data_IF_732642817780
#
_entry.id   IF_732642817780
#
_cell.length_a   1.000
_cell.length_b   1.000
_cell.length_c   1.000
_cell.angle_alpha   90.00
_cell.angle_beta   90.00
_cell.angle_gamma   90.00
#
_symmetry.space_group_name_H-M   'P 1'
#
loop_
_entity.id
_entity.type
_entity.pdbx_description
1 polymer ?
#
# COMPACT_ATOMS: atom_id res chain seq x y z
N UNK A 1 -34.95 20.27 5.49
CA UNK A 1 -34.37 19.32 4.89
C UNK A 1 -33.04 19.41 3.87
N UNK A 2 -32.34 20.10 4.61
CA UNK A 2 -30.68 20.33 3.70
C UNK A 2 -30.08 19.18 2.64
N UNK A 3 -30.10 18.73 1.59
CA UNK A 3 -30.21 17.39 1.17
C UNK A 3 -28.80 17.57 0.82
N UNK A 4 -28.11 18.94 0.78
CA UNK A 4 -27.07 19.38 0.06
C UNK A 4 -26.21 18.92 1.19
N UNK A 5 -26.29 19.61 2.45
CA UNK A 5 -25.48 19.17 3.66
C UNK A 5 -25.16 17.75 4.16
N UNK A 6 -26.32 17.47 3.62
CA UNK A 6 -26.09 15.52 4.02
C UNK A 6 -25.33 15.13 2.74
N UNK A 7 -25.32 15.50 1.92
CA UNK A 7 -24.70 14.83 0.77
C UNK A 7 -23.15 15.14 1.01
N UNK A 8 -22.54 16.14 1.46
CA UNK A 8 -21.11 16.71 1.89
C UNK A 8 -20.76 16.06 3.30
N UNK A 9 -21.70 15.89 3.96
CA UNK A 9 -21.36 15.03 5.18
C UNK A 9 -21.04 13.60 5.15
N UNK A 10 -21.99 12.98 3.90
CA UNK A 10 -21.76 11.67 3.57
C UNK A 10 -20.68 11.56 2.43
N UNK A 11 -20.01 12.38 1.83
CA UNK A 11 -19.16 12.60 1.18
C UNK A 11 -17.61 11.95 1.99
N UNK A 12 -17.79 12.62 2.68
CA UNK A 12 -16.86 13.21 3.76
C UNK A 12 -16.47 11.86 4.78
N UNK A 13 -17.72 11.60 5.12
CA UNK A 13 -17.36 10.16 6.09
C UNK A 13 -16.95 9.36 5.47
N UNK A 14 -17.46 8.82 4.05
CA UNK A 14 -16.64 7.79 2.90
C UNK A 14 -15.31 8.26 2.42
N UNK A 15 -14.79 9.25 2.54
CA UNK A 15 -13.35 9.77 2.16
C UNK A 15 -12.34 9.36 3.54
N UNK A 16 -13.26 9.39 4.95
CA UNK A 16 -12.92 8.93 5.92
C UNK A 16 -12.52 7.42 6.20
N UNK A 17 -13.16 6.91 5.65
CA UNK A 17 -13.81 5.10 5.55
C UNK A 17 -12.50 4.65 4.79
N UNK A 18 -12.73 5.06 3.30
CA UNK A 18 -11.70 4.58 2.26
C UNK A 18 -10.39 4.85 2.69
N UNK A 19 -9.78 6.09 3.35
CA UNK A 19 -8.60 5.81 4.24
C UNK A 19 -8.17 5.49 5.20
N UNK A 20 -9.09 4.60 6.02
CA UNK A 20 -8.65 3.96 6.56
C UNK A 20 -8.49 2.52 6.52
N UNK A 21 -9.45 2.39 5.14
CA UNK A 21 -9.41 0.91 4.90
C UNK A 21 -7.85 0.88 3.88
N UNK A 22 -7.56 1.88 3.03
CA UNK A 22 -6.69 1.65 2.37
C UNK A 22 -4.84 1.31 3.70
N UNK A 23 -5.15 2.02 4.73
CA UNK A 23 -4.57 2.03 5.78
C UNK A 23 -3.69 0.65 6.36
N UNK A 24 -5.65 0.01 6.46
CA UNK A 24 -5.12 -0.98 6.79
C UNK A 24 -4.81 -2.50 6.06
N UNK A 25 -5.23 -1.87 4.75
CA UNK A 25 -5.18 -3.38 3.75
C UNK A 25 -3.10 -2.68 3.37
N UNK A 26 -2.63 -1.76 3.46
CA UNK A 26 -1.18 -1.83 3.72
C UNK A 26 -0.49 -2.30 5.11
N UNK A 27 -1.03 -2.53 5.88
CA UNK A 27 -0.29 -3.20 6.68
C UNK A 27 -0.53 -4.75 7.06
N UNK A 28 -1.71 -5.41 6.49
CA UNK A 28 -1.70 -6.82 5.80
C UNK A 28 -0.99 -7.08 4.64
N UNK A 29 -0.69 -6.01 3.69
CA UNK A 29 0.65 -6.37 2.66
C UNK A 29 1.44 -6.24 2.82
N UNK A 30 2.12 -5.79 4.14
CA UNK A 30 3.42 -6.13 4.30
C UNK A 30 3.56 -6.69 5.70
N UNK A 31 2.36 -7.25 6.24
CA UNK A 31 2.82 -8.54 7.44
C UNK A 31 3.19 -9.58 7.75
N UNK A 32 4.04 -9.92 6.19
CA UNK A 32 4.89 -10.51 5.69
C UNK A 32 6.36 -10.47 5.47
N UNK A 33 6.53 -9.62 5.63
CA UNK A 33 7.83 -8.60 4.58
C UNK A 33 8.60 -8.16 5.41
N UNK A 34 9.71 -8.48 5.46
CA UNK A 34 11.23 -7.64 6.30
C UNK A 34 11.60 -6.70 5.21
N UNK A 35 12.53 -5.78 5.47
CA UNK A 35 12.83 -4.82 4.69
C UNK A 35 14.30 -6.07 4.06
N UNK A 36 14.21 -6.06 3.33
CA UNK A 36 15.24 -6.73 2.00
C UNK A 36 16.68 -6.25 2.25
N UNK A 37 17.43 -5.44 3.23
CA UNK A 37 18.30 -4.58 3.11
C UNK A 37 18.64 -4.76 4.57
N UNK A 38 18.06 -4.83 5.67
CA UNK A 38 18.64 -4.71 7.29
C UNK A 38 17.30 -5.69 7.95
N UNK A 39 16.54 -6.28 7.33
CA UNK A 39 14.97 -7.24 8.05
C UNK A 39 14.41 -6.28 9.24
N UNK A 40 14.65 -4.74 8.87
CA UNK A 40 13.40 -3.96 9.56
C UNK A 40 11.69 -3.80 9.34
N UNK A 41 11.09 -3.31 9.86
CA UNK A 41 10.09 -3.19 9.74
C UNK A 41 9.36 -2.59 8.51
N UNK A 42 8.64 -2.75 7.08
CA UNK A 42 8.25 -1.36 6.52
C UNK A 42 6.98 -0.86 6.77
N UNK A 43 6.96 0.15 6.03
CA UNK A 43 5.76 0.93 6.12
C UNK A 43 5.18 1.32 4.56
N UNK A 44 3.78 1.11 4.62
CA UNK A 44 3.91 1.66 2.90
C UNK A 44 3.44 3.27 2.93
N UNK A 45 4.07 4.28 2.19
CA UNK A 45 4.67 5.71 1.94
C UNK A 45 3.49 6.12 0.93
N UNK A 46 3.44 5.48 -0.17
CA UNK A 46 1.97 5.92 -0.93
C UNK A 46 1.53 4.85 -2.03
N UNK A 47 0.87 4.44 -2.63
CA UNK A 47 0.43 3.58 -3.61
C UNK A 47 1.77 2.83 -4.29
N UNK A 48 2.10 2.04 -4.29
CA UNK A 48 3.23 0.84 -4.71
C UNK A 48 4.46 1.45 -4.18
N UNK A 49 4.37 2.50 -2.80
CA UNK A 49 5.30 2.44 -2.92
C UNK A 49 5.80 2.35 -1.10
N UNK A 50 6.70 1.50 -0.34
CA UNK A 50 6.88 1.30 0.82
C UNK A 50 8.63 1.52 1.58
N UNK A 51 8.72 1.87 2.84
CA UNK A 51 10.11 2.83 3.28
C UNK A 51 10.16 1.33 4.44
N UNK A 52 11.69 1.19 4.49
CA UNK A 52 12.10 1.25 5.67
C UNK A 52 12.10 2.20 6.83
N UNK A 53 11.17 1.42 8.09
CA UNK A 53 11.76 2.56 9.25
C UNK A 53 12.62 2.75 9.87
N UNK A 54 13.79 1.81 9.55
CA UNK A 54 14.69 1.43 10.16
C UNK A 54 16.59 2.12 9.27
N UNK A 55 16.18 1.72 8.03
CA UNK A 55 17.11 2.38 7.54
C UNK A 55 16.70 3.16 6.06
N UNK A 56 16.04 3.19 5.50
CA UNK A 56 14.66 4.56 4.71
C UNK A 56 14.66 3.80 3.67
N UNK A 57 15.16 2.53 3.65
CA UNK A 57 15.26 1.80 1.93
C UNK A 57 14.11 2.41 1.41
N UNK A 58 14.00 2.52 0.20
CA UNK A 58 12.46 2.82 -0.30
C UNK A 58 11.84 1.76 -1.99
N UNK A 59 11.19 1.34 -2.10
CA UNK A 59 11.20 0.01 -2.83
C UNK A 59 9.42 -0.33 -3.22
N UNK A 60 9.28 -0.97 -4.46
CA UNK A 60 7.52 -1.26 -4.43
C UNK A 60 7.63 -2.63 -4.30
N UNK A 61 6.92 -2.92 -3.35
CA UNK A 61 6.50 -3.85 -2.16
C UNK A 61 6.01 -4.83 -3.77
N UNK A 62 5.15 -4.81 -4.13
CA UNK A 62 4.66 -5.43 -5.54
C UNK A 62 5.78 -6.08 -6.50
N UNK A 63 6.89 -5.51 -6.75
CA UNK A 63 7.96 -5.78 -7.45
C UNK A 63 8.25 -6.56 -7.11
N UNK A 64 9.30 -6.53 -5.57
CA UNK A 64 10.33 -6.75 -5.03
C UNK A 64 9.68 -8.60 -3.99
N UNK A 65 8.49 -8.87 -3.90
CA UNK A 65 7.97 -9.40 -3.18
C UNK A 65 6.80 -10.32 -4.19
N UNK A 66 5.77 -9.97 -5.12
CA UNK A 66 4.77 -10.68 -5.36
C UNK A 66 5.81 -11.03 -6.43
N UNK A 67 5.09 -13.01 -6.62
CA UNK A 67 5.56 -13.56 -7.33
C UNK A 67 4.37 -14.56 -7.67
N UNK A 68 4.29 -15.19 -9.55
CA UNK A 68 3.21 -16.26 -9.57
C UNK A 68 3.40 -17.65 -8.77
N UNK A 69 2.48 -17.61 -8.39
CA UNK A 69 1.84 -18.98 -7.55
C UNK A 69 1.88 -20.62 -8.23
N UNK A 70 1.91 -20.58 -9.30
CA UNK A 70 2.09 -21.72 -10.15
C UNK A 70 3.66 -21.97 -10.39
N UNK A 71 3.81 -20.98 -10.87
CA UNK A 71 5.92 -20.72 -11.10
C UNK A 71 6.75 -20.28 -11.07
N UNK A 72 6.15 -19.29 -10.12
CA UNK A 72 7.42 -19.00 -9.00
C UNK A 72 8.09 -17.35 -10.06
N UNK A 73 7.21 -17.38 -11.03
CA UNK A 73 8.10 -16.10 -11.99
C UNK A 73 7.79 -14.50 -10.84
N UNK A 74 8.86 -13.84 -10.89
CA UNK A 74 8.93 -12.43 -10.56
C UNK A 74 8.23 -11.30 -11.53
N UNK A 75 7.24 -10.84 -10.56
CA UNK A 75 7.09 -9.25 -11.34
C UNK A 75 8.02 -8.70 -12.02
N UNK A 76 8.07 -8.01 -13.18
CA UNK A 76 8.86 -7.08 -13.83
C UNK A 76 7.52 -5.59 -14.38
N UNK A 77 8.11 -4.57 -13.48
CA UNK A 77 7.60 -3.39 -14.09
C UNK A 77 8.06 -3.18 -15.68
N UNK A 78 7.04 -3.28 -16.36
CA UNK A 78 7.10 -2.91 -17.72
C UNK A 78 6.51 -1.44 -17.95
N UNK A 79 7.27 -0.65 -18.42
CA UNK A 79 7.07 1.11 -18.86
C UNK A 79 7.13 1.10 -19.93
N UNK A 80 5.69 0.99 -20.69
CA UNK A 80 5.41 1.73 -22.37
C UNK A 80 5.39 2.67 -22.30
N UNK A 81 6.53 4.19 -23.61
CA UNK A 81 5.88 5.56 -23.54
C UNK A 81 5.07 5.39 -24.37
#
# INVERSE_FOLDING_TARGET
MDIIARAFELEAAVKKLCRRIRQFYYQVVLAGFDCPKCSGSLVMVADGLCSCKACGYEFDPTVEFQSCSHCGAKTRLKVSR
#
